data_IF_875350384111
#
_entry.id   IF_875350384111
#
_cell.length_a   1.000
_cell.length_b   1.000
_cell.length_c   1.000
_cell.angle_alpha   90.00
_cell.angle_beta   90.00
_cell.angle_gamma   90.00
#
_symmetry.space_group_name_H-M   'P 1'
#
loop_
_entity.id
_entity.type
_entity.pdbx_description
1 polymer ?
#
# COMPACT_ATOMS: atom_id res chain seq x y z
N UNK A 1 -22.38 -9.89 3.87
CA UNK A 1 -22.04 -8.11 4.16
C UNK A 1 -20.83 -8.29 3.36
N UNK A 2 -20.18 -9.05 3.60
CA UNK A 2 -18.40 -9.33 3.06
C UNK A 2 -18.97 -9.07 1.25
N UNK A 3 -20.01 -9.65 0.40
CA UNK A 3 -20.06 -9.35 -0.58
C UNK A 3 -20.93 -8.09 -1.14
N UNK A 4 -21.50 -7.20 -0.09
CA UNK A 4 -21.92 -5.95 -0.06
C UNK A 4 -21.05 -5.37 -0.24
N UNK A 5 -20.13 -5.16 0.99
CA UNK A 5 -18.65 -4.44 1.03
C UNK A 5 -17.53 -4.17 -0.43
N UNK A 6 -17.91 -5.73 -0.71
CA UNK A 6 -17.15 -5.84 -2.22
C UNK A 6 -17.80 -5.13 -3.31
N UNK A 7 -18.56 -5.40 -3.55
CA UNK A 7 -19.72 -4.84 -4.57
C UNK A 7 -19.50 -3.71 -4.75
N UNK A 8 -19.68 -2.85 -3.70
CA UNK A 8 -19.51 -1.01 -3.11
C UNK A 8 -18.36 -0.58 -3.62
N UNK A 9 -16.81 -1.20 -3.46
CA UNK A 9 -15.79 -1.28 -3.51
C UNK A 9 -15.78 -1.16 -5.27
N UNK A 10 -15.89 -2.27 -5.80
CA UNK A 10 -15.80 -2.47 -7.28
C UNK A 10 -16.76 -1.48 -8.00
N UNK A 11 -18.07 -0.70 -7.34
CA UNK A 11 -18.87 -0.07 -7.80
C UNK A 11 -17.87 1.24 -7.87
N UNK A 12 -17.11 1.61 -6.89
CA UNK A 12 -16.28 2.93 -6.73
C UNK A 12 -15.26 2.86 -8.44
N UNK A 13 -14.73 1.55 -8.61
CA UNK A 13 -13.89 1.60 -9.25
C UNK A 13 -14.63 1.91 -11.39
N UNK A 14 -16.02 1.11 -10.45
CA UNK A 14 -16.78 1.89 -12.67
C UNK A 14 -16.60 3.10 -12.44
N UNK A 15 -17.50 3.96 -11.41
CA UNK A 15 -17.87 5.04 -11.29
C UNK A 15 -16.20 5.72 -11.77
N UNK A 16 -15.21 5.81 -11.11
CA UNK A 16 -13.61 5.93 -11.78
C UNK A 16 -13.48 5.59 -12.92
N UNK A 17 -14.27 4.93 -13.58
CA UNK A 17 -13.63 4.46 -15.00
C UNK A 17 -12.61 3.49 -15.04
N UNK A 18 -12.37 2.63 -14.04
CA UNK A 18 -10.88 2.09 -14.24
C UNK A 18 -11.49 0.62 -13.96
N UNK A 19 -10.94 0.01 -15.26
CA UNK A 19 -11.19 -1.66 -14.51
C UNK A 19 -9.78 -2.42 -13.92
N UNK A 20 -10.47 -3.53 -13.22
CA UNK A 20 -9.49 -3.70 -12.02
C UNK A 20 -8.80 -4.93 -13.06
N UNK A 21 -7.71 -4.94 -12.66
CA UNK A 21 -6.80 -6.38 -13.15
C UNK A 21 -7.52 -7.62 -13.16
N UNK A 22 -7.51 -8.39 -14.39
CA UNK A 22 -8.10 -9.91 -13.95
C UNK A 22 -6.62 -10.44 -13.46
N UNK A 23 -8.07 -12.05 -12.97
CA UNK A 23 -7.37 -13.15 -12.49
C UNK A 23 -5.71 -13.18 -13.30
N UNK A 24 -4.72 -13.52 -13.11
CA UNK A 24 -3.17 -13.59 -13.57
C UNK A 24 -3.34 -14.36 -14.37
N UNK A 25 -4.12 -15.80 -14.19
CA UNK A 25 -4.33 -17.26 -15.05
C UNK A 25 -5.06 -16.44 -16.26
N UNK A 26 -5.80 -15.75 -16.52
CA UNK A 26 -7.06 -15.43 -17.44
C UNK A 26 -5.65 -13.98 -17.92
N UNK A 27 -4.77 -13.61 -17.56
CA UNK A 27 -3.79 -12.61 -18.66
C UNK A 27 -2.40 -13.13 -19.35
N UNK A 28 -2.47 -14.69 -18.83
CA UNK A 28 -1.21 -14.88 -19.41
C UNK A 28 -1.43 -14.84 -21.16
N UNK A 29 -0.40 -13.90 -21.59
CA UNK A 29 -0.33 -14.06 -23.29
C UNK A 29 0.37 -14.83 -23.77
N UNK A 30 -0.19 -15.62 -24.72
CA UNK A 30 0.05 -16.65 -25.40
C UNK A 30 1.15 -16.81 -25.86
N UNK A 31 2.19 -15.71 -26.36
CA UNK A 31 3.55 -15.68 -27.17
C UNK A 31 4.40 -15.13 -26.24
N UNK A 32 3.97 -14.41 -25.38
CA UNK A 32 5.50 -13.65 -24.53
C UNK A 32 5.45 -14.73 -22.89
N UNK A 33 4.42 -15.28 -22.64
CA UNK A 33 4.05 -15.82 -21.54
C UNK A 33 3.89 -14.58 -19.99
N UNK A 34 3.67 -13.19 -20.47
CA UNK A 34 3.46 -12.33 -19.79
C UNK A 34 2.34 -11.82 -19.00
N UNK A 35 1.94 -11.46 -17.93
CA UNK A 35 0.55 -11.62 -17.09
C UNK A 35 0.29 -9.85 -17.26
N UNK A 36 0.72 -9.05 -18.00
CA UNK A 36 0.77 -7.97 -18.04
C UNK A 36 0.05 -6.45 -19.03
N UNK A 37 -0.05 -7.46 -19.63
CA UNK A 37 -0.77 -6.66 -21.12
C UNK A 37 -2.49 -6.51 -21.32
N UNK A 38 -2.62 -5.79 -20.31
CA UNK A 38 -3.58 -4.94 -19.76
C UNK A 38 -4.46 -3.82 -21.15
N UNK A 39 -4.99 -4.33 -21.24
CA UNK A 39 -5.86 -2.75 -22.73
C UNK A 39 -5.85 -1.20 -22.01
N UNK A 40 -5.28 -1.04 -20.94
CA UNK A 40 -6.03 0.17 -20.24
C UNK A 40 -4.84 0.93 -19.63
N UNK A 41 -4.46 2.07 -19.98
CA UNK A 41 -3.51 2.80 -19.13
C UNK A 41 -4.22 3.40 -18.24
N UNK A 42 -4.53 2.99 -17.40
CA UNK A 42 -5.40 3.78 -16.29
C UNK A 42 -4.75 4.55 -14.86
N UNK A 43 -3.08 4.58 -14.78
CA UNK A 43 -1.88 4.75 -14.14
C UNK A 43 -2.76 6.47 -13.43
N UNK A 44 -2.80 7.57 -14.76
CA UNK A 44 -2.97 8.84 -14.70
C UNK A 44 -4.65 8.97 -13.76
N UNK A 45 -5.87 8.03 -14.13
CA UNK A 45 -6.75 7.80 -13.73
C UNK A 45 -6.56 7.43 -11.77
N UNK A 46 -6.07 6.56 -11.68
CA UNK A 46 -5.53 5.98 -10.17
C UNK A 46 -4.75 7.04 -9.42
N UNK A 47 -4.26 8.08 -10.38
CA UNK A 47 -3.30 8.82 -9.48
C UNK A 47 -4.66 9.93 -8.85
N UNK A 48 -5.88 10.69 -10.15
CA UNK A 48 -6.48 11.61 -9.59
C UNK A 48 -7.54 11.01 -8.46
N UNK A 49 -7.36 9.78 -7.88
CA UNK A 49 -8.45 9.53 -7.14
C UNK A 49 -7.87 9.75 -5.63
N UNK A 50 -6.59 10.09 -5.21
CA UNK A 50 -5.98 10.40 -4.40
C UNK A 50 -5.59 11.87 -3.99
N UNK A 51 -6.16 12.45 -2.71
CA UNK A 51 -5.31 13.67 -2.34
C UNK A 51 -4.04 13.98 -3.12
N UNK A 52 -3.37 15.62 -3.17
CA UNK A 52 -2.07 15.59 -3.62
C UNK A 52 -1.13 15.30 -2.49
N UNK A 53 -1.04 15.10 -1.12
CA UNK A 53 -0.45 14.86 -0.21
C UNK A 53 -0.74 13.39 -0.18
N UNK A 54 -1.65 12.49 0.07
CA UNK A 54 -1.69 10.97 -0.41
C UNK A 54 -1.01 10.41 -1.49
N UNK A 55 -0.83 10.97 -2.91
CA UNK A 55 -0.25 10.36 -3.77
C UNK A 55 1.34 10.93 -3.59
N UNK A 56 2.16 11.37 -2.85
CA UNK A 56 3.36 11.68 -2.25
C UNK A 56 3.77 10.49 -1.91
N UNK A 57 2.73 9.80 -0.37
CA UNK A 57 3.19 9.10 0.14
C UNK A 57 3.04 7.54 -0.88
N UNK A 58 2.05 7.37 -1.83
CA UNK A 58 1.80 6.15 -2.92
C UNK A 58 3.18 5.85 -3.60
N UNK A 59 3.74 7.47 -4.27
CA UNK A 59 4.85 7.61 -5.14
C UNK A 59 6.30 7.03 -4.18
N UNK A 60 5.87 7.47 -2.87
CA UNK A 60 6.94 7.09 -1.85
C UNK A 60 7.30 5.15 -1.53
N UNK A 61 6.30 4.78 -1.59
CA UNK A 61 5.56 3.46 -1.43
C UNK A 61 5.98 2.28 -2.94
N UNK A 62 5.76 2.98 -3.56
CA UNK A 62 6.19 2.78 -5.34
C UNK A 62 7.68 2.90 -5.54
N UNK A 63 8.29 3.76 -5.16
CA UNK A 63 10.38 3.57 -4.82
C UNK A 63 10.50 2.81 -4.03
N UNK A 64 9.74 2.54 -2.75
CA UNK A 64 10.25 1.59 -1.48
C UNK A 64 10.71 -0.15 -2.30
N UNK A 65 9.23 -0.42 -3.00
CA UNK A 65 9.13 -1.28 -3.82
C UNK A 65 9.71 -1.54 -4.95
N UNK A 66 10.09 -0.47 -5.84
CA UNK A 66 10.12 -1.20 -7.13
C UNK A 66 11.48 -0.62 -7.64
N UNK A 67 12.31 0.60 -6.59
CA UNK A 67 13.44 1.04 -6.58
C UNK A 67 13.38 2.21 -7.92
N UNK A 68 14.24 2.34 -8.65
CA UNK A 68 14.66 3.34 -9.60
C UNK A 68 13.80 2.42 -11.06
N UNK A 69 13.70 1.47 -11.38
CA UNK A 69 13.03 0.75 -12.13
C UNK A 69 11.63 0.47 -12.16
N UNK A 70 11.16 1.79 -11.84
CA UNK A 70 9.29 2.37 -12.08
C UNK A 70 9.03 2.82 -13.20
N UNK A 71 9.87 3.04 -14.19
CA UNK A 71 9.69 3.52 -15.95
C UNK A 71 10.21 2.41 -16.60
N UNK A 72 10.75 1.07 -16.39
CA UNK A 72 11.61 0.28 -17.00
C UNK A 72 10.54 -0.66 -17.69
N UNK A 73 10.44 -0.78 -18.87
CA UNK A 73 10.02 -1.77 -19.49
C UNK A 73 10.46 -3.47 -19.09
N UNK A 74 11.72 -3.68 -18.65
CA UNK A 74 12.23 -4.88 -17.93
C UNK A 74 11.35 -6.03 -17.25
N UNK A 75 11.02 -7.04 -17.89
CA UNK A 75 10.08 -8.43 -17.40
C UNK A 75 10.99 -8.48 -16.78
N UNK A 76 10.54 -9.03 -15.54
CA UNK A 76 11.56 -9.90 -14.43
C UNK A 76 10.11 -11.31 -14.34
N UNK A 77 10.87 -12.26 -14.11
CA UNK A 77 10.26 -13.84 -13.10
C UNK A 77 10.16 -13.63 -12.07
N UNK A 78 9.03 -13.17 -11.29
CA UNK A 78 9.01 -13.42 -10.01
C UNK A 78 8.03 -13.82 -9.32
N UNK A 79 8.59 -14.69 -8.51
CA UNK A 79 7.48 -16.09 -7.39
C UNK A 79 6.22 -15.11 -7.50
N UNK A 80 5.00 -15.93 -7.37
CA UNK A 80 3.41 -15.38 -7.46
C UNK A 80 2.58 -15.11 -5.81
N UNK A 81 3.50 -15.95 -5.43
CA UNK A 81 3.53 -15.93 -3.95
C UNK A 81 3.79 -14.24 -3.43
N UNK A 82 5.09 -13.76 -3.89
CA UNK A 82 5.48 -12.54 -3.32
C UNK A 82 5.03 -11.42 -3.79
N UNK A 83 4.46 -11.68 -5.41
CA UNK A 83 3.45 -10.38 -5.84
C UNK A 83 2.23 -10.64 -4.92
N UNK A 84 1.79 -11.55 -4.95
CA UNK A 84 0.25 -11.62 -3.89
C UNK A 84 0.82 -11.04 -2.63
N UNK A 85 2.05 -11.43 -1.87
CA UNK A 85 2.36 -10.29 -0.35
C UNK A 85 2.22 -9.01 -0.55
N UNK A 86 3.03 -8.54 -2.06
CA UNK A 86 2.99 -7.22 -2.06
C UNK A 86 1.86 -6.61 -2.61
N UNK A 87 0.88 -7.21 -3.20
CA UNK A 87 -0.38 -6.43 -3.05
C UNK A 87 -1.16 -5.99 -2.34
N UNK A 88 -1.26 -7.44 -1.22
CA UNK A 88 -1.99 -7.31 -0.16
C UNK A 88 -1.71 -6.54 0.65
N UNK A 89 -0.15 -6.25 1.23
CA UNK A 89 0.16 -5.40 1.66
C UNK A 89 0.43 -4.17 1.53
N UNK A 90 0.08 -3.47 -0.19
CA UNK A 90 -0.48 -2.33 -0.74
C UNK A 90 -1.84 -2.16 -0.32
N UNK A 91 -2.53 -3.14 -0.92
CA UNK A 91 -4.36 -2.69 -0.30
C UNK A 91 -4.12 -2.51 1.54
N UNK A 92 -3.47 -3.31 2.28
CA UNK A 92 -3.71 -2.67 3.98
C UNK A 92 -2.83 -1.28 3.85
N UNK A 93 -1.72 -0.51 3.55
CA UNK A 93 -1.29 0.23 2.90
C UNK A 93 -2.19 1.35 2.75
N UNK A 94 -2.86 1.48 1.72
CA UNK A 94 -3.54 1.89 1.36
C UNK A 94 -5.49 2.62 2.09
N UNK A 95 -5.39 1.18 2.58
CA UNK A 95 -6.41 1.75 3.50
C UNK A 95 -5.86 2.03 4.39
N UNK A 96 -5.17 2.07 5.04
CA UNK A 96 -4.39 2.54 6.24
C UNK A 96 -4.09 4.41 5.83
N UNK A 97 -3.48 4.39 4.36
CA UNK A 97 -3.28 5.89 4.24
C UNK A 97 -4.61 6.73 3.75
N UNK A 98 -5.59 6.31 3.84
CA UNK A 98 -6.56 7.20 3.13
C UNK A 98 -7.98 7.29 4.68
N UNK A 99 -7.19 6.78 5.87
CA UNK A 99 -7.52 7.07 7.33
C UNK A 99 -6.65 8.56 7.38
N UNK A 100 -5.86 8.06 7.93
CA UNK A 100 -4.51 9.62 8.02
C UNK A 100 -4.92 10.43 7.16
N UNK A 101 -4.66 10.63 5.78
CA UNK A 101 -5.33 11.08 4.52
C UNK A 101 -6.33 12.09 4.57
N UNK A 102 -8.07 11.62 5.22
CA UNK A 102 -8.86 12.18 5.80
C UNK A 102 -9.05 12.71 6.97
N UNK A 103 -8.13 12.32 7.87
CA UNK A 103 -7.97 12.97 9.43
C UNK A 103 -6.93 14.11 9.03
N UNK A 104 -6.29 14.18 8.33
CA UNK A 104 -5.79 15.27 7.82
C UNK A 104 -5.81 16.20 7.30
N UNK A 105 -6.39 15.93 6.23
CA UNK A 105 -7.56 16.96 5.16
C UNK A 105 -8.47 17.86 6.18
N UNK A 106 -9.14 17.47 6.73
CA UNK A 106 -9.87 17.85 8.06
C UNK A 106 -8.94 19.29 8.97
N UNK A 107 -8.18 18.44 9.45
CA UNK A 107 -7.88 19.13 10.25
C UNK A 107 -7.08 20.36 9.61
N UNK A 108 -6.19 19.91 8.58
CA UNK A 108 -5.77 21.20 7.51
C UNK A 108 -7.09 22.03 7.19
N UNK A 109 -8.57 21.55 7.15
CA UNK A 109 -9.27 23.19 6.91
C UNK A 109 -9.94 23.47 7.80
N UNK A 110 -9.97 22.46 9.53
CA UNK A 110 -10.25 23.73 10.63
C UNK A 110 -9.29 24.35 11.02
N UNK A 111 -7.82 24.52 10.88
CA UNK A 111 -7.14 25.24 10.72
C UNK A 111 -6.39 24.92 12.38
N UNK A 112 -5.97 23.36 12.30
CA UNK A 112 -5.97 23.00 13.72
C UNK A 112 -4.95 21.72 13.27
N UNK A 113 -3.61 22.11 12.58
CA UNK A 113 -2.74 21.34 12.03
C UNK A 113 -1.48 22.02 13.22
N UNK A 114 -0.60 21.25 14.30
CA UNK A 114 0.39 21.43 14.80
C UNK A 114 1.07 22.66 14.31
N UNK A 115 1.51 22.99 12.48
CA UNK A 115 2.16 23.50 12.16
C UNK A 115 0.71 24.51 11.19
N UNK A 116 0.89 25.49 11.50
CA UNK A 116 -0.06 26.73 10.89
C UNK A 116 0.40 26.89 9.62
N UNK A 117 -0.94 27.11 8.53
CA UNK A 117 -0.61 27.77 7.02
C UNK A 117 0.05 27.37 6.46
N UNK A 118 0.28 27.43 5.62
CA UNK A 118 1.25 26.78 4.26
C UNK A 118 3.06 27.04 4.40
N UNK A 119 2.95 27.95 4.96
CA UNK A 119 3.91 28.96 5.38
C UNK A 119 5.26 28.21 6.24
N UNK A 120 4.80 27.67 7.53
CA UNK A 120 4.95 27.75 9.08
C UNK A 120 5.77 26.42 8.71
N UNK A 121 5.45 25.18 7.93
CA UNK A 121 5.59 23.93 7.76
C UNK A 121 6.67 23.77 6.95
N UNK A 122 7.31 24.50 5.80
CA UNK A 122 8.50 24.51 5.68
C UNK A 122 9.60 25.20 6.37
N UNK A 123 9.36 26.19 6.90
CA UNK A 123 10.26 26.60 7.97
C UNK A 123 10.68 25.58 9.19
N UNK A 124 9.78 24.95 9.59
CA UNK A 124 9.92 24.08 10.95
C UNK A 124 10.88 22.91 10.43
N UNK A 125 10.77 22.25 9.03
CA UNK A 125 11.36 21.30 8.80
C UNK A 125 12.78 21.01 8.36
N UNK A 126 13.14 22.56 8.59
CA UNK A 126 14.67 23.39 8.08
C UNK A 126 15.22 23.18 9.13
N UNK A 127 14.95 23.50 10.42
CA UNK A 127 15.03 23.54 12.20
C UNK A 127 15.34 22.25 13.03
N UNK A 128 14.83 21.06 12.62
CA UNK A 128 14.65 20.24 13.64
C UNK A 128 15.61 19.16 12.42
N UNK A 129 16.85 19.50 12.87
CA UNK A 129 18.01 18.49 12.64
C UNK A 129 19.03 18.33 13.85
N UNK A 130 18.27 18.05 14.96
CA UNK A 130 19.05 17.82 16.12
C UNK A 130 18.62 16.57 16.87
N UNK A 131 19.68 15.32 16.65
CA UNK A 131 19.59 13.90 17.23
C UNK A 131 19.20 13.95 18.55
N UNK A 132 18.11 12.63 18.41
CA UNK A 132 18.60 12.13 20.18
C UNK A 132 18.90 10.88 20.22
N UNK A 133 19.54 10.50 21.07
CA UNK A 133 20.46 9.66 21.58
C UNK A 133 19.91 7.93 21.91
N UNK A 134 20.56 7.31 21.27
CA UNK A 134 20.79 5.42 22.08
C UNK A 134 19.83 5.20 23.42
N UNK A 135 18.93 4.51 23.03
CA UNK A 135 18.19 3.38 23.59
C UNK A 135 18.25 1.72 23.27
N UNK A 136 18.71 1.01 23.68
CA UNK A 136 18.31 0.13 23.86
C UNK A 136 16.89 -0.67 23.52
N UNK A 137 16.17 -1.83 23.20
CA UNK A 137 15.41 -2.38 23.47
C UNK A 137 15.86 -3.81 22.76
N UNK A 138 15.05 -4.44 23.76
CA UNK A 138 15.47 -6.04 23.35
C UNK A 138 14.57 -7.09 23.02
N UNK A 139 14.87 -7.88 21.57
CA UNK A 139 14.57 -8.92 21.13
C UNK A 139 14.04 -9.52 21.55
N UNK A 140 12.89 -10.11 21.04
CA UNK A 140 12.01 -11.41 21.21
C UNK A 140 11.82 -12.06 19.61
N UNK A 141 12.12 -13.04 19.33
CA UNK A 141 12.32 -13.71 17.72
C UNK A 141 10.88 -14.03 17.26
N UNK A 142 11.49 -14.08 16.00
CA UNK A 142 10.25 -14.95 14.37
C UNK A 142 10.21 -13.87 13.99
N UNK A 143 10.35 -12.81 13.49
CA UNK A 143 10.60 -11.88 11.64
C UNK A 143 12.18 -11.71 11.38
N UNK A 144 12.83 -13.00 11.51
CA UNK A 144 14.58 -12.00 11.10
C UNK A 144 14.12 -12.50 9.10
N UNK A 145 14.15 -11.96 8.60
CA UNK A 145 14.77 -11.89 7.16
C UNK A 145 14.22 -9.96 6.44
N UNK A 146 14.81 -9.23 6.17
CA UNK A 146 14.88 -7.77 5.25
C UNK A 146 14.22 -6.54 6.12
N UNK A 147 15.35 -6.39 7.46
CA UNK A 147 15.77 -5.13 7.56
C UNK A 147 17.68 -5.24 7.88
N UNK A 148 17.90 -4.43 6.45
CA UNK A 148 19.05 -3.61 6.98
C UNK A 148 19.85 -3.68 5.61
N UNK A 149 19.52 -2.37 4.77
CA UNK A 149 20.54 -2.21 4.32
C UNK A 149 21.65 -0.89 5.19
N UNK A 150 22.39 -1.27 5.36
CA UNK A 150 23.68 -0.15 6.21
C UNK A 150 23.60 0.54 5.61
N UNK A 151 23.23 1.53 6.37
CA UNK A 151 23.17 2.96 5.91
C UNK A 151 24.53 4.28 5.97
N UNK A 152 25.26 3.53 5.74
CA UNK A 152 26.70 4.20 5.57
C UNK A 152 27.95 4.11 4.15
N UNK A 153 27.36 4.27 3.56
CA UNK A 153 28.26 4.82 2.23
C UNK A 153 27.55 5.35 1.13
N UNK A 154 28.03 7.05 1.09
CA UNK A 154 28.11 6.99 -0.56
C UNK A 154 26.80 7.98 -0.89
N UNK A 155 26.92 9.46 -1.13
CA UNK A 155 25.82 10.50 -1.70
C UNK A 155 25.46 10.25 -3.15
N UNK A 156 24.06 10.55 -3.35
CA UNK A 156 23.71 11.64 -4.11
C UNK A 156 22.13 12.09 -3.58
N UNK A 157 22.00 13.13 -3.16
CA UNK A 157 20.90 13.85 -2.69
C UNK A 157 19.49 14.25 -3.86
N UNK A 158 19.02 13.21 -3.59
CA UNK A 158 17.55 13.41 -3.81
C UNK A 158 17.14 14.16 -2.58
N UNK A 159 17.09 14.96 -2.32
CA UNK A 159 15.75 15.90 -1.35
C UNK A 159 14.54 14.97 -2.03
N UNK A 160 13.75 14.54 -1.13
CA UNK A 160 12.28 13.88 -1.15
C UNK A 160 11.78 15.17 -0.37
N UNK A 161 11.00 15.28 -1.04
CA UNK A 161 10.29 16.94 -0.44
C UNK A 161 10.05 16.64 0.85
N UNK A 162 9.94 16.91 1.68
CA UNK A 162 9.07 16.57 3.33
C UNK A 162 7.76 16.68 2.96
N UNK A 163 6.72 15.25 2.67
CA UNK A 163 5.05 15.22 2.58
C UNK A 163 5.29 16.22 4.08
N UNK A 164 4.23 16.87 3.86
CA UNK A 164 3.05 17.02 5.12
C UNK A 164 2.42 16.01 5.68
N UNK A 165 2.09 15.16 5.17
CA UNK A 165 0.86 14.16 4.93
C UNK A 165 1.99 12.69 6.55
N UNK A 166 3.24 12.90 5.40
CA UNK A 166 4.55 11.79 6.73
C UNK A 166 4.71 12.75 7.63
N UNK A 167 5.11 13.96 7.57
CA UNK A 167 5.30 14.51 9.04
C UNK A 167 4.13 14.44 9.87
N UNK A 168 3.27 14.61 9.45
CA UNK A 168 1.87 14.65 10.50
C UNK A 168 1.86 12.68 10.49
N UNK A 169 1.48 12.04 10.23
CA UNK A 169 1.94 10.42 10.55
C UNK A 169 2.88 10.46 11.72
N UNK A 170 3.97 10.36 11.43
CA UNK A 170 5.40 10.58 12.33
C UNK A 170 5.35 11.79 13.64
N UNK A 171 4.15 12.45 13.61
CA UNK A 171 3.76 13.09 14.92
C UNK A 171 3.01 12.22 15.93
N UNK A 172 2.24 11.12 15.25
CA UNK A 172 1.83 9.96 15.98
C UNK A 172 2.10 9.30 17.24
N UNK A 173 1.47 9.22 18.54
CA UNK A 173 1.83 8.34 19.41
C UNK A 173 2.37 6.94 19.33
N UNK A 174 2.55 5.81 19.46
CA UNK A 174 2.41 4.60 18.67
C UNK A 174 0.94 4.23 19.00
N UNK A 175 0.24 4.65 19.94
CA UNK A 175 -0.72 3.65 19.94
C UNK A 175 -1.78 4.11 19.37
N UNK A 176 -2.02 5.67 18.70
CA UNK A 176 -2.65 6.28 17.66
C UNK A 176 -1.82 5.57 16.45
N UNK A 177 -0.56 5.27 16.17
CA UNK A 177 -0.51 4.52 14.88
C UNK A 177 -1.15 3.41 14.54
N UNK A 178 -0.49 2.44 15.39
CA UNK A 178 -1.03 1.08 15.66
C UNK A 178 -2.83 1.22 15.41
N UNK A 179 -3.57 2.08 15.93
CA UNK A 179 -5.07 2.28 15.70
C UNK A 179 -5.11 2.45 14.13
N UNK A 180 -4.78 3.12 13.84
CA UNK A 180 -4.69 3.75 12.09
C UNK A 180 -4.12 2.60 10.95
N UNK A 181 -2.98 1.84 11.78
CA UNK A 181 -2.58 1.00 10.86
C UNK A 181 -3.42 -0.62 10.45
N UNK A 182 -4.26 -0.70 11.57
CA UNK A 182 -4.58 -2.12 11.89
C UNK A 182 -5.91 -2.45 11.10
N UNK A 183 -6.54 -2.90 10.40
CA UNK A 183 -7.74 -3.08 9.51
C UNK A 183 -9.07 -3.38 10.82
N UNK A 184 -9.80 -2.34 10.27
CA UNK A 184 -10.75 -2.51 11.30
C UNK A 184 -11.78 -3.40 11.88
N UNK A 185 -12.01 -4.11 10.88
CA UNK A 185 -13.27 -5.18 10.88
C UNK A 185 -12.33 -6.59 9.72
N UNK A 186 -13.31 -8.01 10.38
CA UNK A 186 -12.85 -9.39 10.25
C UNK A 186 -13.33 -9.40 8.21
N UNK A 187 -14.36 -8.29 8.54
CA UNK A 187 -15.13 -8.44 7.28
C UNK A 187 -14.29 -7.60 5.99
N UNK A 188 -13.45 -6.29 6.18
CA UNK A 188 -12.46 -6.06 5.87
C UNK A 188 -11.59 -6.76 5.41
N UNK A 189 -11.11 -7.63 5.90
CA UNK A 189 -9.98 -8.39 6.10
C UNK A 189 -9.97 -9.35 5.20
N UNK A 190 -11.52 -10.24 5.42
CA UNK A 190 -11.71 -11.24 4.44
C UNK A 190 -11.96 -11.00 2.82
N UNK A 191 -12.36 -9.67 2.86
CA UNK A 191 -12.11 -9.04 1.35
C UNK A 191 -10.45 -9.02 1.16
N UNK A 192 -9.97 -8.80 1.66
CA UNK A 192 -8.48 -8.12 1.24
C UNK A 192 -7.46 -9.60 0.95
N UNK A 193 -8.09 -10.51 1.17
CA UNK A 193 -7.91 -12.40 1.45
C UNK A 193 -7.92 -12.52 0.04
N UNK A 194 -9.33 -12.91 0.22
CA UNK A 194 -10.46 -13.16 -1.02
C UNK A 194 -9.95 -12.55 -2.26
N UNK A 195 -10.02 -11.51 -2.75
CA UNK A 195 -9.42 -10.62 -3.64
C UNK A 195 -7.86 -10.57 -3.82
N UNK A 196 -7.42 -10.87 -2.88
CA UNK A 196 -5.55 -11.40 -3.41
C UNK A 196 -5.53 -12.94 -3.90
N UNK A 197 -6.61 -13.59 -3.23
CA UNK A 197 -6.71 -15.09 -3.24
C UNK A 197 -7.37 -15.08 -5.41
N UNK A 198 -8.24 -14.32 -5.56
CA UNK A 198 -8.86 -14.21 -6.90
C UNK A 198 -8.36 -14.28 -8.08
N UNK A 199 -7.03 -13.00 -7.62
CA UNK A 199 -5.97 -12.29 -8.41
C UNK A 199 -4.59 -13.18 -8.79
N UNK A 200 -4.43 -14.12 -7.44
CA UNK A 200 -3.40 -14.61 -8.11
C UNK A 200 -3.60 -16.44 -7.32
N UNK A 201 -4.73 -16.44 -7.27
CA UNK A 201 -4.70 -18.11 -6.34
C UNK A 201 -4.48 -18.40 -5.06
N UNK A 202 -4.96 -19.32 -4.70
CA UNK A 202 -4.78 -19.63 -3.01
C UNK A 202 -3.03 -20.24 -2.95
N UNK A 203 -2.52 -19.56 -2.08
CA UNK A 203 -1.22 -19.92 -2.01
C UNK A 203 -1.07 -21.28 -1.43
N UNK A 204 -0.34 -22.14 -1.80
CA UNK A 204 0.05 -23.37 -1.44
C UNK A 204 1.26 -23.29 -0.41
N UNK A 205 0.92 -22.76 1.04
CA UNK A 205 2.27 -22.40 1.73
C UNK A 205 2.87 -23.90 2.65
N UNK A 206 3.57 -24.62 2.61
CA UNK A 206 3.86 -25.55 3.15
C UNK A 206 5.33 -25.24 4.04
N UNK A 207 5.12 -25.23 5.27
CA UNK A 207 5.76 -25.22 6.42
C UNK A 207 7.40 -25.97 6.33
N UNK A 208 8.41 -25.79 5.89
CA UNK A 208 9.55 -26.74 6.20
C UNK A 208 9.76 -27.16 7.80
N UNK A 209 10.10 -28.07 8.13
CA UNK A 209 10.55 -28.73 9.85
C UNK A 209 11.61 -27.63 10.70
N UNK A 210 12.33 -26.47 9.52
CA UNK A 210 13.05 -25.60 10.08
C UNK A 210 12.27 -24.26 10.46
N UNK A 211 11.18 -24.30 10.36
CA UNK A 211 10.05 -23.40 10.40
C UNK A 211 9.65 -22.14 9.03
N UNK A 212 11.08 -22.68 7.75
CA UNK A 212 10.54 -21.69 6.76
C UNK A 212 9.38 -21.80 5.49
N UNK A 213 8.96 -21.15 4.66
CA UNK A 213 8.47 -21.34 3.95
C UNK A 213 9.01 -22.34 2.75
N UNK A 214 8.43 -23.29 2.28
CA UNK A 214 8.49 -24.27 1.11
C UNK A 214 8.70 -23.14 -0.25
N UNK A 215 9.53 -22.84 -0.82
CA UNK A 215 9.32 -22.13 -2.03
C UNK A 215 9.65 -23.46 -3.56
N UNK A 216 9.53 -24.93 -3.26
CA UNK A 216 9.87 -25.27 -4.08
C UNK A 216 8.72 -25.67 -5.53
N UNK A 217 7.49 -25.57 -4.60
CA UNK A 217 6.42 -25.14 -5.19
C UNK A 217 5.54 -24.02 -5.73
N UNK A 218 6.33 -22.81 -5.97
CA UNK A 218 6.20 -21.63 -5.64
C UNK A 218 6.26 -21.00 -7.24
N UNK A 219 5.05 -21.05 -7.93
CA UNK A 219 4.86 -20.20 -9.33
C UNK A 219 5.70 -19.10 -9.20
N UNK A 220 6.21 -19.03 -10.75
CA UNK A 220 6.61 -17.75 -11.15
C UNK A 220 5.74 -16.39 -12.42
N UNK A 221 5.59 -16.15 -12.38
CA UNK A 221 4.93 -14.96 -13.17
C UNK A 221 5.83 -14.05 -13.90
N UNK A 222 5.92 -13.71 -15.10
CA UNK A 222 6.78 -12.67 -15.94
C UNK A 222 5.88 -11.61 -16.26
N UNK A 223 6.49 -10.52 -15.33
CA UNK A 223 5.67 -8.88 -15.14
C UNK A 223 6.35 -8.09 -15.34
N UNK A 224 6.33 -6.72 -16.32
CA UNK A 224 6.93 -5.64 -16.40
C UNK A 224 7.07 -4.68 -14.99
N UNK A 225 8.08 -3.80 -14.82
CA UNK A 225 7.78 -3.21 -13.98
C UNK A 225 6.89 -2.29 -13.87
N UNK A 226 6.31 -1.92 -14.83
CA UNK A 226 5.14 -1.16 -15.29
C UNK A 226 4.12 -1.42 -14.84
N UNK A 227 4.01 -2.98 -15.19
CA UNK A 227 3.02 -3.95 -14.82
C UNK A 227 2.51 -4.16 -13.07
N UNK A 228 4.08 -4.39 -12.42
CA UNK A 228 4.38 -4.43 -11.10
C UNK A 228 3.59 -2.78 -10.82
N UNK A 229 3.95 -1.90 -11.14
CA UNK A 229 3.52 -0.67 -10.85
C UNK A 229 2.19 -0.21 -10.82
N UNK A 230 1.11 -0.80 -11.79
CA UNK A 230 0.01 -0.64 -11.91
C UNK A 230 -1.31 -1.70 -10.73
N UNK A 231 -0.22 -2.44 -10.40
CA UNK A 231 -1.01 -3.47 -9.57
C UNK A 231 -0.71 -2.91 -7.64
N UNK A 232 0.44 -2.41 -8.10
CA UNK A 232 0.65 -1.79 -6.60
C UNK A 232 -0.38 -0.65 -6.70
N UNK A 233 -0.34 0.32 -7.62
CA UNK A 233 -1.27 1.59 -7.63
C UNK A 233 -2.89 1.16 -7.19
N UNK A 234 -3.26 0.15 -7.97
CA UNK A 234 -4.69 -0.50 -8.14
C UNK A 234 -5.18 -1.02 -6.43
N UNK A 235 -4.08 -1.96 -5.79
CA UNK A 235 -4.28 -1.93 -4.37
C UNK A 235 -4.32 -0.85 -3.64
N UNK A 236 -3.67 -0.18 -3.73
CA UNK A 236 -3.48 1.13 -2.79
C UNK A 236 -4.95 1.89 -3.12
N UNK A 237 -5.34 1.82 -4.11
CA UNK A 237 -7.05 2.58 -4.68
C UNK A 237 -7.69 1.56 -3.83
N UNK A 238 -7.58 0.50 -3.99
CA UNK A 238 -8.88 -0.54 -3.58
C UNK A 238 -8.72 -0.57 -1.93
N UNK A 239 -7.58 -0.72 -1.50
CA UNK A 239 -7.74 -0.22 0.22
C UNK A 239 -8.43 1.05 0.67
N UNK A 240 -7.86 2.41 -0.20
CA UNK A 240 -8.28 3.37 0.32
C UNK A 240 -10.09 3.15 0.08
N UNK A 241 -10.63 2.87 -1.54
CA UNK A 241 -12.16 2.83 -1.11
C UNK A 241 -12.62 2.06 -0.37
N UNK A 242 -12.02 0.21 0.30
CA UNK A 242 -12.48 -0.17 1.05
C UNK A 242 -12.42 0.59 2.65
N UNK A 243 -11.74 1.22 3.15
CA UNK A 243 -11.54 2.10 4.33
C UNK A 243 -12.85 3.22 3.98
N UNK A 244 -13.43 3.50 2.75
CA UNK A 244 -14.23 4.80 2.36
C UNK A 244 -16.01 3.84 2.60
N UNK A 245 -15.70 2.62 1.62
CA UNK A 245 -17.07 1.84 1.90
C UNK A 245 -17.48 1.07 3.37
N UNK A 246 -16.22 0.58 3.94
CA UNK A 246 -16.36 0.59 5.32
C UNK A 246 -17.19 1.03 6.56
N UNK A 247 -16.28 2.82 6.14
CA UNK A 247 -16.71 3.42 7.22
C UNK A 247 -17.86 4.16 6.90
N UNK A 248 -18.62 4.44 5.40
CA UNK A 248 -20.08 4.54 5.00
C UNK A 248 -20.98 3.58 5.78
N UNK A 249 -21.06 1.81 5.59
CA UNK A 249 -21.65 1.60 5.97
C UNK A 249 -21.83 1.29 7.27
N UNK A 250 -20.88 1.34 8.12
CA UNK A 250 -20.31 1.31 9.66
C UNK A 250 -21.21 2.37 10.39
N UNK A 251 -21.02 3.58 9.54
CA UNK A 251 -22.25 5.08 10.17
C UNK A 251 -23.51 4.98 10.15
N UNK A 252 -24.16 3.54 9.33
CA UNK A 252 -25.38 3.28 9.00
C UNK A 252 -25.93 2.12 9.85
N UNK A 253 -24.78 1.39 9.63
CA UNK A 253 -25.22 0.06 9.92
C UNK A 253 -24.59 -0.57 11.51
N UNK A 254 -23.47 0.26 12.48
CA UNK A 254 -22.80 -0.31 13.36
C UNK A 254 -22.28 -1.42 13.27
N UNK A 255 -21.50 -2.35 11.95
CA UNK A 255 -21.45 -3.64 12.17
C UNK A 255 -20.32 -4.02 12.65
N UNK A 256 -18.85 -3.30 12.52
CA UNK A 256 -17.63 -3.35 13.50
C UNK A 256 -17.35 -3.65 14.54
N UNK A 257 -18.57 -3.37 15.72
CA UNK A 257 -18.54 -3.66 17.00
C UNK A 257 -18.88 -5.02 17.02
N UNK A 258 -19.08 -5.94 16.02
CA UNK A 258 -19.84 -7.65 16.01
C UNK A 258 -18.56 -8.32 16.42
#
# INVERSE_FOLDING_TARGET
>A
MEEILYALVVQKFVEAGVSLVPALSHSIDASSGRVDQWAEHVEGKLERLHSHEAYEMIENHLNLILGQRQADGTVAAISKLRVGQVYAASVMYGYFLKRVDKRFQLEKSMKSLPWGSEDDALNQVMTTDSRPSDQTYSSHPEVESWTSPDLSAGGLGQSVKPSRLRSYVMSFDSDTLQTYATIRSKVAFGIIEKHTEALFGKPEIVITPEGTVDSSKDEYVRISFSGLRRLILEAVTFGSFLWDVESYVDSRYHFVTN
#
